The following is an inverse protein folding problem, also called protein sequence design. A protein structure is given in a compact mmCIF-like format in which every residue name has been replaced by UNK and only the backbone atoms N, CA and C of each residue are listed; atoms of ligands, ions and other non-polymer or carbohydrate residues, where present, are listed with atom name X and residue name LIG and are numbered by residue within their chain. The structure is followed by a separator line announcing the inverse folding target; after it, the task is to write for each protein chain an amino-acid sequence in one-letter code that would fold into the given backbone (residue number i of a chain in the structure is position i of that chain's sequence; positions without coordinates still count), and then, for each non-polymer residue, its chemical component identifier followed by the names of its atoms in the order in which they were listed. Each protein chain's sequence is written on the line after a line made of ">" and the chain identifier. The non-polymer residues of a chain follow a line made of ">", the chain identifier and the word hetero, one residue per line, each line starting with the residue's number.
data_IF_562937347959
#
_entry.id   IF_562937347959
#
_cell.length_a   1.000
_cell.length_b   1.000
_cell.length_c   1.000
_cell.angle_alpha   90.00
_cell.angle_beta   90.00
_cell.angle_gamma   90.00
#
_symmetry.space_group_name_H-M   'P 1'
#
loop_
_entity.id
_entity.type
_entity.pdbx_description
1 polymer ?
#
# COMPACT_ATOMS: atom_id res chain seq x y z
N UNK A 1 -41.65 -38.82 6.50
CA UNK A 1 -40.36 -38.35 6.84
C UNK A 1 -39.61 -37.92 5.23
N UNK A 2 -39.97 -36.92 4.73
CA UNK A 2 -39.32 -36.09 3.28
C UNK A 2 -38.10 -35.62 3.85
N UNK A 3 -37.38 -35.98 3.05
CA UNK A 3 -35.60 -35.35 2.87
C UNK A 3 -35.94 -34.03 2.03
N UNK A 4 -35.34 -32.61 2.35
CA UNK A 4 -35.02 -32.09 1.29
C UNK A 4 -33.57 -31.73 1.77
N UNK A 5 -32.92 -32.35 1.01
CA UNK A 5 -31.64 -31.42 0.46
C UNK A 5 -31.47 -30.67 -0.31
N UNK A 6 -30.96 -29.37 0.42
CA UNK A 6 -30.79 -28.17 0.36
C UNK A 6 -29.37 -28.04 -1.07
N UNK A 7 -29.49 -28.67 -2.10
CA UNK A 7 -28.33 -27.93 -3.11
C UNK A 7 -27.77 -26.35 -2.57
N UNK A 8 -26.86 -25.88 -1.79
CA UNK A 8 -26.31 -24.75 -2.27
C UNK A 8 -25.13 -24.62 -3.18
N UNK A 9 -25.62 -24.21 -4.03
CA UNK A 9 -24.41 -23.53 -5.68
C UNK A 9 -23.57 -22.35 -5.02
N UNK A 10 -22.50 -22.79 -5.01
CA UNK A 10 -21.41 -21.53 -4.43
C UNK A 10 -21.13 -21.45 -5.96
N UNK A 11 -21.84 -20.28 -5.91
CA UNK A 11 -20.93 -19.26 -7.04
C UNK A 11 -20.09 -18.98 -7.05
N UNK A 12 -18.86 -18.87 -7.67
CA UNK A 12 -17.35 -18.72 -7.42
C UNK A 12 -17.48 -17.81 -8.88
N UNK A 13 -17.89 -17.13 -8.29
CA UNK A 13 -17.43 -15.26 -8.86
C UNK A 13 -16.09 -15.24 -8.48
N UNK A 14 -15.29 -15.07 -9.96
CA UNK A 14 -13.94 -14.36 -10.09
C UNK A 14 -14.43 -13.39 -9.54
N UNK A 15 -14.01 -12.93 -8.56
CA UNK A 15 -13.45 -11.41 -8.50
C UNK A 15 -12.35 -10.97 -9.25
N UNK A 16 -12.37 -10.59 -10.58
CA UNK A 16 -11.31 -10.06 -10.99
C UNK A 16 -11.35 -8.81 -10.48
N UNK A 17 -10.74 -8.41 -9.57
CA UNK A 17 -10.30 -7.32 -8.86
C UNK A 17 -8.70 -6.78 -9.63
N UNK A 18 -9.36 -6.02 -10.41
CA UNK A 18 -8.86 -4.62 -11.47
C UNK A 18 -8.78 -3.95 -10.48
N UNK A 19 -7.31 -4.05 -9.21
CA UNK A 19 -6.99 -2.96 -8.65
C UNK A 19 -6.59 -1.87 -9.27
N UNK A 20 -7.24 -0.92 -9.93
CA UNK A 20 -6.19 0.58 -9.90
C UNK A 20 -5.80 0.59 -8.74
N UNK A 21 -4.69 -0.18 -8.39
CA UNK A 21 -3.52 -0.02 -7.38
C UNK A 21 -2.86 1.13 -7.09
N UNK A 22 -3.51 2.43 -8.21
CA UNK A 22 -3.04 3.84 -7.49
C UNK A 22 -3.91 4.63 -6.53
N UNK A 23 -4.74 3.97 -6.37
CA UNK A 23 -6.58 4.80 -6.05
C UNK A 23 -6.09 4.78 -4.71
N UNK A 24 -4.96 4.37 -3.85
CA UNK A 24 -4.65 4.15 -2.41
C UNK A 24 -3.07 5.07 -2.39
N UNK A 25 -2.48 5.70 -1.75
CA UNK A 25 -1.01 6.69 -2.47
C UNK A 25 -0.95 6.79 -0.67
N UNK A 26 0.12 6.07 -0.20
CA UNK A 26 1.10 6.27 0.69
C UNK A 26 2.43 7.20 0.68
N UNK A 27 2.13 8.56 1.21
CA UNK A 27 3.11 9.40 0.79
C UNK A 27 3.64 10.06 2.52
N UNK A 28 5.08 10.10 2.74
CA UNK A 28 5.52 10.74 4.00
C UNK A 28 6.16 11.56 3.62
N UNK A 29 6.80 12.09 5.03
CA UNK A 29 7.46 13.39 4.67
C UNK A 29 8.14 14.22 5.84
N UNK A 30 8.98 14.21 5.67
CA UNK A 30 10.14 15.33 7.05
C UNK A 30 10.70 15.81 6.52
N UNK A 31 10.59 17.23 7.58
CA UNK A 31 11.61 18.09 7.13
C UNK A 31 13.20 17.30 8.11
N UNK A 32 14.21 18.20 7.43
CA UNK A 32 15.86 17.85 8.56
C UNK A 32 16.04 19.16 8.84
N UNK A 33 16.75 19.00 10.27
CA UNK A 33 17.20 20.49 10.68
C UNK A 33 18.57 21.17 9.90
N UNK A 34 19.32 20.24 9.16
CA UNK A 34 20.67 20.81 8.22
C UNK A 34 20.43 20.00 6.98
N UNK A 35 19.69 19.38 6.45
CA UNK A 35 19.81 18.71 5.29
C UNK A 35 18.39 19.57 4.39
N UNK A 36 18.39 18.61 3.20
CA UNK A 36 17.23 19.16 2.64
C UNK A 36 15.98 18.34 2.83
N UNK A 37 14.58 18.46 2.89
CA UNK A 37 13.59 17.93 3.39
C UNK A 37 13.52 16.45 2.84
N UNK A 38 12.94 15.04 3.08
CA UNK A 38 13.28 14.14 2.44
C UNK A 38 11.59 13.89 2.54
N UNK A 39 11.23 12.94 1.43
CA UNK A 39 9.99 12.71 1.03
C UNK A 39 9.88 11.50 0.14
N UNK A 40 8.87 10.63 0.42
CA UNK A 40 8.77 9.10 -0.03
C UNK A 40 7.60 9.40 -0.61
N UNK A 41 6.93 8.40 -1.87
CA UNK A 41 5.68 8.03 -2.08
C UNK A 41 5.05 6.65 -3.01
N UNK A 42 4.21 6.11 -2.72
CA UNK A 42 4.53 4.90 -2.70
C UNK A 42 2.80 4.49 -3.03
N UNK A 43 2.87 3.62 -3.90
CA UNK A 43 1.07 3.20 -3.96
C UNK A 43 0.54 1.48 -3.83
N UNK A 44 -0.56 1.55 -3.63
CA UNK A 44 -1.34 0.23 -3.68
C UNK A 44 -2.26 0.24 -2.76
N UNK A 45 -2.87 -0.65 -2.28
CA UNK A 45 -4.15 -1.20 -1.38
C UNK A 45 -3.63 -1.40 0.04
N UNK A 46 -2.47 -2.20 -0.14
CA UNK A 46 -1.08 -2.95 1.21
C UNK A 46 -0.07 -1.80 1.21
N UNK A 47 0.17 -0.60 0.84
CA UNK A 47 1.09 0.52 0.91
C UNK A 47 1.06 1.39 2.11
N UNK A 48 2.39 0.85 2.97
CA UNK A 48 2.56 1.40 4.40
C UNK A 48 3.59 2.62 4.56
N UNK A 49 3.04 3.54 5.36
CA UNK A 49 4.28 5.06 5.63
C UNK A 49 4.85 4.94 7.17
N UNK A 50 5.97 5.31 7.21
CA UNK A 50 6.31 5.42 8.55
C UNK A 50 7.63 6.83 8.67
N UNK A 51 7.36 7.76 9.27
CA UNK A 51 7.71 8.70 9.72
C UNK A 51 8.24 9.00 10.77
N UNK A 52 9.61 8.93 11.28
CA UNK A 52 9.74 9.79 12.86
C UNK A 52 10.73 11.67 12.37
N UNK A 53 10.03 12.34 13.06
CA UNK A 53 10.06 13.44 12.91
C UNK A 53 11.24 13.79 12.57
N UNK A 54 12.15 14.84 11.69
CA UNK A 54 14.00 15.36 11.52
C UNK A 54 14.97 14.00 11.85
N UNK A 55 14.14 12.93 11.31
CA UNK A 55 15.15 11.70 11.43
C UNK A 55 14.81 11.20 10.13
N UNK A 56 13.74 10.47 9.68
CA UNK A 56 13.92 9.64 8.55
C UNK A 56 12.05 9.13 8.39
N UNK A 57 12.36 8.67 6.69
CA UNK A 57 10.83 8.56 6.09
C UNK A 57 10.83 7.08 5.68
N UNK A 58 10.09 6.34 5.24
CA UNK A 58 9.88 5.03 5.34
C UNK A 58 8.25 4.94 4.13
N UNK A 59 8.66 4.46 3.13
CA UNK A 59 7.07 3.94 2.40
C UNK A 59 7.61 2.65 1.87
N UNK A 60 6.67 1.71 2.17
CA UNK A 60 6.71 0.59 1.23
C UNK A 60 4.94 0.20 0.44
N UNK A 61 5.78 -0.16 -0.70
CA UNK A 61 4.08 -0.32 -1.95
C UNK A 61 4.84 -0.64 -3.15
N UNK A 62 4.11 -0.09 -4.06
CA UNK A 62 4.25 0.18 -5.22
C UNK A 62 4.66 1.27 -6.04
N UNK A 63 5.80 1.57 -7.06
CA UNK A 63 6.30 2.52 -7.48
C UNK A 63 5.56 2.98 -8.73
N UNK A 64 5.56 4.30 -9.27
CA UNK A 64 4.87 4.08 -10.90
C UNK A 64 5.03 3.48 -11.58
N UNK A 65 6.23 2.85 -11.62
CA UNK A 65 6.51 1.09 -12.55
C UNK A 65 5.56 -0.11 -12.16
N UNK A 66 4.33 0.44 -10.85
CA UNK A 66 3.96 -1.05 -10.49
C UNK A 66 4.85 -2.04 -9.40
N UNK A 67 6.17 -1.91 -9.71
CA UNK A 67 6.90 -2.41 -8.97
C UNK A 67 7.08 -2.53 -7.20
N UNK A 68 6.89 -3.67 -6.39
CA UNK A 68 6.63 -3.43 -4.93
C UNK A 68 8.29 -3.12 -4.32
N UNK A 69 8.26 -2.08 -3.96
CA UNK A 69 9.39 -1.37 -3.41
C UNK A 69 9.07 -1.27 -1.76
N UNK A 70 10.65 -1.18 -1.31
CA UNK A 70 10.81 -0.33 0.54
C UNK A 70 11.92 0.76 0.07
N UNK A 71 11.42 1.96 0.00
CA UNK A 71 12.02 3.21 0.45
C UNK A 71 12.58 3.87 1.24
N UNK A 72 13.36 4.36 1.54
CA UNK A 72 13.74 4.07 3.07
C UNK A 72 14.84 5.98 2.72
N UNK A 73 14.49 6.54 3.33
CA UNK A 73 15.50 7.73 3.42
C UNK A 73 15.30 8.45 5.17
N UNK A 74 16.72 9.12 4.85
CA UNK A 74 17.47 9.03 6.33
C UNK A 74 17.43 11.02 6.15
N UNK A 75 17.47 11.98 7.21
CA UNK A 75 18.26 13.21 7.38
C UNK A 75 19.62 12.50 7.36
N UNK A 76 20.15 13.48 6.88
CA UNK A 76 21.94 13.43 6.99
C UNK A 76 22.20 15.43 7.55
#
# INVERSE_FOLDING_TARGET
>A
MRTFLVAAAMFVGSLAFTSNSQANGCYAYTACARSAPIACQTYGDACTWNTIPWLSVQCVGFDVYGRWVNLYFRCL
#
